data_IF_217854633090
#
_entry.id   IF_217854633090
#
_cell.length_a   1.000
_cell.length_b   1.000
_cell.length_c   1.000
_cell.angle_alpha   90.00
_cell.angle_beta   90.00
_cell.angle_gamma   90.00
#
_symmetry.space_group_name_H-M   'P 1'
#
loop_
_entity.id
_entity.type
_entity.pdbx_description
1 polymer ?
#
# COMPACT_ATOMS: atom_id res chain seq x y z
N UNK A 1 -9.61 -2.33 14.16
CA UNK A 1 -8.36 -2.41 13.24
C UNK A 1 -7.67 -0.37 13.61
N UNK A 2 -7.96 0.28 13.74
CA UNK A 2 -7.63 1.47 14.25
C UNK A 2 -7.00 1.57 15.64
N UNK A 3 -7.57 0.97 16.41
CA UNK A 3 -6.91 0.78 17.90
C UNK A 3 -5.80 -0.20 18.06
N UNK A 4 -6.03 -0.91 17.14
CA UNK A 4 -5.05 -2.80 16.95
C UNK A 4 -3.62 -2.25 16.30
N UNK A 5 -4.12 -1.71 15.25
CA UNK A 5 -2.91 -0.85 14.62
C UNK A 5 -2.26 0.43 14.93
N UNK A 6 -3.11 1.17 15.46
CA UNK A 6 -2.21 2.63 15.56
C UNK A 6 -2.46 3.38 16.58
N UNK A 7 -3.30 2.76 17.97
CA UNK A 7 -3.41 2.90 19.53
C UNK A 7 -1.93 3.49 20.15
N UNK A 8 -1.70 4.81 20.48
CA UNK A 8 0.04 5.16 20.88
C UNK A 8 0.26 4.21 21.89
N UNK A 9 1.28 3.77 21.26
CA UNK A 9 2.55 3.08 22.62
C UNK A 9 1.89 1.63 22.41
N UNK A 10 0.46 1.02 21.93
CA UNK A 10 -0.19 -0.56 22.43
C UNK A 10 -0.48 -1.04 20.88
N UNK A 11 -0.94 0.23 19.71
CA UNK A 11 -0.69 -0.47 18.48
C UNK A 11 0.42 -0.79 17.48
N UNK A 12 -0.21 -2.06 16.47
CA UNK A 12 0.73 -3.19 15.86
C UNK A 12 1.82 -1.68 15.46
N UNK A 13 1.87 -0.76 14.36
CA UNK A 13 2.06 0.12 13.91
C UNK A 13 3.39 0.98 15.22
N UNK A 14 2.93 1.30 16.60
CA UNK A 14 2.75 1.95 17.35
C UNK A 14 3.97 1.66 18.27
N UNK A 15 3.99 0.51 18.24
CA UNK A 15 4.64 -0.54 19.45
C UNK A 15 6.22 -0.53 19.04
N UNK A 16 7.00 -0.31 18.25
CA UNK A 16 8.63 0.15 18.02
C UNK A 16 9.19 -0.51 16.93
N UNK A 17 10.36 -1.00 16.90
CA UNK A 17 10.97 -1.84 15.80
C UNK A 17 10.44 -3.27 15.37
N UNK A 18 9.29 -4.11 15.84
CA UNK A 18 9.56 -5.40 15.46
C UNK A 18 9.04 -5.76 14.03
N UNK A 19 8.81 -4.76 13.24
CA UNK A 19 7.66 -5.36 12.32
C UNK A 19 8.03 -5.54 10.80
N UNK A 20 9.17 -4.76 10.66
CA UNK A 20 10.20 -4.82 9.21
C UNK A 20 11.38 -6.01 9.42
N UNK A 21 11.51 -7.03 8.47
CA UNK A 21 12.81 -7.71 7.66
C UNK A 21 12.12 -8.95 7.54
N UNK A 22 13.24 -9.75 6.99
CA UNK A 22 13.33 -10.92 6.14
C UNK A 22 13.22 -12.29 6.81
N UNK A 23 13.62 -12.51 8.10
CA UNK A 23 12.98 -13.83 8.61
C UNK A 23 12.81 -13.88 10.29
N UNK A 24 11.76 -14.25 11.43
CA UNK A 24 12.17 -14.13 12.15
C UNK A 24 13.36 -14.40 13.36
N UNK A 25 13.85 -13.75 14.31
CA UNK A 25 14.61 -14.17 14.89
C UNK A 25 14.52 -14.80 15.82
N UNK A 26 15.08 -15.75 16.72
CA UNK A 26 15.12 -16.54 17.57
C UNK A 26 14.53 -15.58 19.12
N UNK A 27 14.71 -14.57 18.89
CA UNK A 27 14.32 -13.54 20.37
C UNK A 27 13.34 -12.78 19.57
N UNK A 28 12.88 -12.90 18.55
CA UNK A 28 11.51 -12.36 18.41
C UNK A 28 11.71 -11.07 17.67
N UNK A 29 12.61 -10.74 17.33
CA UNK A 29 13.58 -9.01 16.77
C UNK A 29 13.56 -9.02 15.12
N UNK A 30 12.82 -10.23 14.06
CA UNK A 30 12.91 -10.27 12.90
C UNK A 30 11.72 -9.98 12.00
N UNK A 31 11.45 -9.54 11.19
CA UNK A 31 9.98 -9.19 10.52
C UNK A 31 8.93 -10.09 10.60
N UNK A 32 7.93 -9.72 10.56
CA UNK A 32 6.70 -10.03 10.43
C UNK A 32 5.87 -10.30 8.88
N UNK A 33 6.78 -9.83 8.09
CA UNK A 33 5.93 -9.79 6.51
C UNK A 33 7.22 -9.38 6.07
N UNK A 34 7.34 -9.55 4.64
CA UNK A 34 8.49 -9.53 3.73
C UNK A 34 7.59 -8.67 2.31
N UNK A 35 7.81 -7.14 2.15
CA UNK A 35 7.70 -5.86 1.52
C UNK A 35 8.46 -6.51 -0.39
N UNK A 36 8.03 -5.88 -1.11
CA UNK A 36 8.91 -5.62 -2.27
C UNK A 36 10.22 -4.97 -2.15
N UNK A 37 9.99 -3.89 -1.39
CA UNK A 37 11.55 -2.98 -1.42
C UNK A 37 12.53 -3.80 -0.51
N UNK A 38 12.41 -4.71 0.56
CA UNK A 38 13.17 -5.58 1.20
C UNK A 38 13.56 -6.75 0.53
N UNK A 39 12.65 -7.41 -0.36
CA UNK A 39 13.19 -8.54 -1.77
C UNK A 39 13.79 -8.15 -2.42
N UNK A 40 13.86 -7.01 -3.16
CA UNK A 40 15.68 -7.09 -4.24
C UNK A 40 14.86 -5.14 -4.29
N UNK A 41 16.76 -4.65 -4.73
CA UNK A 41 16.22 -2.99 -5.09
C UNK A 41 16.01 -3.19 -6.42
N UNK A 42 15.57 -4.27 -6.97
CA UNK A 42 15.16 -3.60 -8.54
C UNK A 42 13.99 -3.08 -8.73
N UNK A 43 13.10 -3.47 -7.63
CA UNK A 43 11.77 -2.70 -7.22
C UNK A 43 11.87 -1.63 -7.33
N UNK A 44 12.32 -1.03 -6.45
CA UNK A 44 12.56 0.42 -5.98
C UNK A 44 13.80 0.88 -7.69
N UNK A 45 14.30 0.40 -8.12
CA UNK A 45 14.90 0.91 -9.73
C UNK A 45 13.53 0.81 -10.70
N UNK A 46 12.78 0.17 -10.76
CA UNK A 46 12.06 -0.46 -11.78
C UNK A 46 11.28 1.26 -11.31
N UNK A 47 10.39 1.36 -10.14
CA UNK A 47 9.57 2.54 -9.68
C UNK A 47 10.22 3.88 -10.04
N UNK A 48 11.47 3.95 -9.55
CA UNK A 48 12.04 4.97 -10.01
C UNK A 48 12.10 5.95 -11.61
N UNK A 49 11.96 4.80 -12.15
CA UNK A 49 11.78 5.43 -13.63
C UNK A 49 10.52 5.72 -14.03
N UNK A 50 9.41 5.33 -13.45
CA UNK A 50 8.34 6.17 -13.11
C UNK A 50 8.11 7.39 -12.87
N UNK A 51 8.69 7.20 -11.24
CA UNK A 51 8.54 8.22 -10.38
C UNK A 51 9.44 9.74 -11.48
N UNK A 52 10.58 9.53 -11.93
CA UNK A 52 11.10 10.35 -12.84
C UNK A 52 10.34 10.70 -14.15
N UNK A 53 10.02 10.13 -14.68
CA UNK A 53 9.21 10.22 -15.71
C UNK A 53 8.16 11.43 -15.04
N UNK A 54 7.38 11.03 -14.10
CA UNK A 54 6.22 12.09 -13.06
C UNK A 54 6.38 13.22 -12.96
N UNK A 55 8.40 13.34 -12.13
CA UNK A 55 8.57 14.20 -11.58
C UNK A 55 8.93 15.16 -13.10
N UNK A 56 9.31 15.30 -13.98
CA UNK A 56 9.66 15.55 -15.51
C UNK A 56 8.46 16.10 -15.95
N UNK A 57 7.45 15.35 -16.12
CA UNK A 57 6.06 15.17 -17.23
C UNK A 57 5.23 16.44 -16.02
N UNK A 58 5.56 16.72 -14.56
CA UNK A 58 4.83 17.21 -13.87
C UNK A 58 5.72 18.83 -13.30
N UNK A 59 6.64 18.61 -13.85
CA UNK A 59 7.76 20.21 -13.39
C UNK A 59 7.99 19.99 -11.86
N UNK A 60 7.46 18.96 -11.35
CA UNK A 60 7.81 18.62 -9.85
C UNK A 60 9.34 18.47 -9.75
N UNK A 61 9.83 18.33 -7.91
CA UNK A 61 10.95 18.30 -7.36
C UNK A 61 10.84 17.82 -6.11
N UNK A 62 9.77 17.35 -5.86
CA UNK A 62 9.76 16.73 -4.36
C UNK A 62 9.05 15.03 -4.92
N UNK A 63 9.53 14.39 -3.83
CA UNK A 63 8.87 12.83 -3.70
C UNK A 63 8.48 12.82 -2.20
N UNK A 64 7.18 12.25 -2.16
CA UNK A 64 6.15 12.05 -0.92
C UNK A 64 5.84 10.80 -0.82
N UNK A 65 6.36 10.28 0.20
CA UNK A 65 6.60 8.29 0.63
C UNK A 65 5.65 8.23 1.70
N UNK A 66 4.39 7.51 1.52
CA UNK A 66 3.24 7.19 2.65
C UNK A 66 4.06 5.92 3.51
N UNK A 67 4.08 5.67 4.87
CA UNK A 67 4.42 4.56 5.19
C UNK A 67 5.50 3.90 4.48
N UNK A 68 6.99 4.45 4.78
CA UNK A 68 7.77 4.19 4.07
C UNK A 68 8.98 3.07 5.07
N UNK A 69 7.68 2.24 5.68
CA UNK A 69 8.25 1.29 6.24
C UNK A 69 9.93 1.37 6.95
N UNK A 70 11.15 0.14 6.40
CA UNK A 70 12.47 0.52 7.01
C UNK A 70 12.96 2.14 6.31
N UNK A 71 12.51 2.38 5.79
CA UNK A 71 13.25 3.27 4.27
C UNK A 71 13.78 2.91 3.24
N UNK A 72 13.71 1.33 3.36
CA UNK A 72 14.45 0.82 2.12
C UNK A 72 13.87 1.23 0.81
N UNK A 73 12.86 1.45 0.62
CA UNK A 73 12.40 2.70 -0.95
C UNK A 73 12.75 3.56 -0.82
N UNK A 74 12.78 4.14 0.09
CA UNK A 74 13.34 5.69 0.17
C UNK A 74 14.70 5.64 -0.45
N UNK A 75 15.61 5.27 0.04
CA UNK A 75 16.88 4.30 -0.12
C UNK A 75 16.82 4.29 -1.75
N UNK A 76 16.51 3.38 -2.11
CA UNK A 76 16.70 3.18 -3.36
C UNK A 76 16.22 4.42 -4.62
N UNK A 77 14.71 5.09 -4.07
CA UNK A 77 14.05 6.03 -4.81
C UNK A 77 15.48 6.65 -5.11
N UNK A 78 15.71 7.12 -4.30
CA UNK A 78 17.20 8.51 -3.90
C UNK A 78 17.87 8.27 -4.94
N UNK A 79 18.73 6.97 -4.77
CA UNK A 79 19.81 6.21 -5.38
C UNK A 79 19.43 6.58 -7.31
N UNK A 80 18.68 6.10 -7.30
CA UNK A 80 18.43 5.53 -8.62
C UNK A 80 17.62 6.77 -9.29
N UNK A 81 17.11 7.65 -8.82
CA UNK A 81 16.80 9.22 -9.11
C UNK A 81 17.99 9.98 -9.19
N UNK A 82 18.64 9.89 -8.40
CA UNK A 82 19.88 10.80 -8.40
C UNK A 82 20.50 10.09 -10.02
N UNK A 83 21.29 8.94 -10.38
CA UNK A 83 21.96 8.34 -11.36
C UNK A 83 21.21 8.44 -12.71
N UNK A 84 19.64 8.60 -12.43
CA UNK A 84 18.75 9.54 -13.82
C UNK A 84 18.76 10.84 -13.71
N UNK A 85 19.89 11.29 -12.75
CA UNK A 85 20.07 12.94 -13.09
C UNK A 85 18.69 13.89 -12.74
N UNK A 86 17.95 13.26 -11.81
CA UNK A 86 16.64 13.47 -11.44
C UNK A 86 16.21 13.60 -9.99
N UNK A 87 17.60 13.36 -8.87
CA UNK A 87 17.27 13.40 -7.51
C UNK A 87 16.30 14.84 -7.25
N UNK A 88 15.60 14.23 -6.51
CA UNK A 88 14.53 15.39 -5.59
C UNK A 88 14.78 16.45 -5.01
N UNK A 89 14.45 17.09 -4.59
CA UNK A 89 14.83 18.39 -4.03
C UNK A 89 14.79 18.25 -2.24
N UNK A 90 13.57 17.28 -2.38
CA UNK A 90 12.88 17.29 -1.28
C UNK A 90 12.55 15.57 -1.29
N UNK A 91 12.72 14.14 -0.08
CA UNK A 91 11.86 13.33 -0.16
C UNK A 91 11.14 13.48 1.17
N UNK A 92 9.93 13.19 1.25
CA UNK A 92 9.20 13.73 2.40
C UNK A 92 8.67 12.24 3.19
N UNK A 93 8.82 11.73 3.90
CA UNK A 93 8.30 10.24 4.34
C UNK A 93 7.31 10.97 5.56
N UNK A 94 5.83 10.66 4.87
CA UNK A 94 4.58 10.54 5.88
C UNK A 94 4.40 9.65 6.81
N UNK A 95 4.37 9.90 8.28
CA UNK A 95 4.52 8.81 8.78
C UNK A 95 3.81 9.24 10.50
N UNK A 96 3.06 8.73 10.70
CA UNK A 96 1.83 8.92 11.71
C UNK A 96 2.13 8.72 13.51
N UNK A 97 3.25 7.39 13.80
CA UNK A 97 3.69 6.88 14.57
C UNK A 97 4.91 7.72 15.27
N UNK A 98 5.79 7.81 13.94
CA UNK A 98 7.33 8.63 13.94
C UNK A 98 7.83 7.34 14.80
N UNK A 99 7.85 6.01 15.09
CA UNK A 99 8.45 4.93 15.84
C UNK A 99 9.67 4.57 14.74
N UNK A 100 9.36 4.60 13.33
CA UNK A 100 10.34 4.34 12.29
C UNK A 100 11.32 5.18 11.96
N UNK A 101 10.90 6.69 12.70
CA UNK A 101 11.61 7.72 11.82
C UNK A 101 13.58 7.41 12.20
N UNK A 102 13.79 6.85 12.87
CA UNK A 102 15.27 6.15 13.51
C UNK A 102 16.02 5.59 12.19
N UNK A 103 15.13 4.08 12.62
CA UNK A 103 15.38 3.27 11.20
C UNK A 103 15.45 3.65 9.77
N UNK A 104 14.34 4.56 9.63
CA UNK A 104 14.28 4.86 8.22
C UNK A 104 15.53 6.05 7.93
N UNK A 105 16.12 6.71 8.25
CA UNK A 105 16.98 7.50 8.74
C UNK A 105 18.42 7.31 8.95
N UNK A 106 18.75 6.09 9.88
CA UNK A 106 19.98 5.11 9.68
C UNK A 106 20.06 4.67 8.33
N UNK A 107 18.83 3.79 7.51
CA UNK A 107 18.99 2.94 6.23
C UNK A 107 19.47 3.92 5.31
N UNK A 108 18.66 5.09 5.37
CA UNK A 108 19.20 6.33 4.30
C UNK A 108 20.50 6.61 4.65
N UNK A 109 21.32 6.70 5.52
CA UNK A 109 22.37 7.24 5.68
C UNK A 109 23.39 6.18 5.30
N UNK A 110 23.19 4.84 5.23
CA UNK A 110 23.66 3.79 5.14
C UNK A 110 23.62 3.48 3.76
N UNK A 111 22.85 3.91 2.94
CA UNK A 111 22.32 2.83 1.70
C UNK A 111 22.95 4.19 0.82
N UNK A 112 22.17 5.51 1.63
CA UNK A 112 22.82 6.94 0.49
C UNK A 112 23.40 7.86 1.19
N UNK A 113 24.64 8.49 1.62
CA UNK A 113 24.58 8.69 2.71
C UNK A 113 24.38 10.67 2.21
N UNK A 114 24.97 10.23 1.05
CA UNK A 114 25.30 11.71 0.29
C UNK A 114 23.80 12.59 -0.37
N UNK A 115 22.77 11.55 -0.10
CA UNK A 115 21.35 11.86 -0.65
C UNK A 115 20.66 11.95 0.97
N UNK A 116 20.69 11.38 2.05
CA UNK A 116 20.18 11.80 3.72
C UNK A 116 19.96 12.60 3.58
N UNK A 117 20.58 14.25 3.28
CA UNK A 117 20.23 15.43 3.55
C UNK A 117 18.94 15.61 3.50
N UNK A 118 18.72 15.44 2.21
CA UNK A 118 17.41 15.47 1.42
C UNK A 118 15.84 14.63 1.71
N UNK A 119 16.10 13.71 2.84
CA UNK A 119 15.24 13.40 3.45
C UNK A 119 14.14 14.50 5.16
N UNK A 120 12.85 14.32 4.83
CA UNK A 120 12.16 14.47 5.39
C UNK A 120 11.06 13.74 6.43
N UNK A 121 10.30 14.36 7.56
CA UNK A 121 9.78 13.51 8.14
C UNK A 121 8.56 14.62 8.56
N UNK A 122 6.85 14.79 7.86
CA UNK A 122 6.14 14.95 8.68
C UNK A 122 4.99 13.92 9.51
N UNK A 123 4.01 14.63 10.17
CA UNK A 123 3.38 13.61 11.01
C UNK A 123 2.09 13.78 9.89
N UNK A 124 1.60 15.49 9.60
CA UNK A 124 0.23 15.23 8.65
C UNK A 124 0.44 16.29 7.01
N UNK A 125 0.03 15.86 6.48
CA UNK A 125 -0.47 16.69 5.11
C UNK A 125 0.13 18.11 5.25
N UNK A 126 0.98 18.88 4.25
CA UNK A 126 0.20 20.36 3.72
C UNK A 126 -0.80 20.58 3.41
N UNK A 127 -1.02 22.01 3.73
CA UNK A 127 -2.49 22.32 2.73
C UNK A 127 -2.28 22.10 1.44
N UNK A 128 -1.12 22.48 0.61
CA UNK A 128 -0.78 21.91 -0.50
C UNK A 128 0.06 21.61 -1.12
N UNK A 129 0.30 20.37 -1.50
CA UNK A 129 1.40 19.56 -2.04
C UNK A 129 1.55 19.41 -3.74
N UNK A 130 2.37 19.52 -3.47
CA UNK A 130 3.48 19.47 -4.86
C UNK A 130 4.30 18.69 -5.62
N UNK A 131 4.35 17.60 -5.97
CA UNK A 131 5.47 16.25 -6.19
C UNK A 131 4.54 14.97 -6.38
N UNK A 132 5.56 13.92 -6.55
CA UNK A 132 5.35 12.46 -6.68
C UNK A 132 4.89 12.24 -5.95
N UNK A 133 3.67 11.54 -5.56
CA UNK A 133 3.66 10.50 -3.97
C UNK A 133 3.44 9.07 -4.56
N UNK A 134 4.32 8.00 -3.87
CA UNK A 134 4.40 7.09 -3.58
C UNK A 134 3.70 6.18 -2.01
N UNK A 135 2.91 5.15 -2.26
CA UNK A 135 2.51 4.36 -1.35
C UNK A 135 2.83 3.18 -1.85
N UNK A 136 3.57 2.28 -0.90
CA UNK A 136 3.51 1.17 -0.88
C UNK A 136 3.14 0.18 -0.10
N UNK A 137 2.31 -0.77 -0.06
CA UNK A 137 1.40 -1.52 0.68
C UNK A 137 1.34 -0.65 2.55
N UNK A 138 -0.02 0.31 1.78
CA UNK A 138 -0.56 1.38 2.50
C UNK A 138 -1.67 1.36 2.70
N UNK A 139 -2.35 1.23 1.90
CA UNK A 139 -3.97 1.40 1.81
C UNK A 139 -4.52 -0.05 2.55
N UNK A 140 -3.55 -1.35 2.31
CA UNK A 140 -4.38 -2.64 3.16
C UNK A 140 -4.11 -2.56 4.52
N UNK A 141 -3.25 -2.06 4.92
CA UNK A 141 -3.20 -1.62 6.29
C UNK A 141 -4.45 -0.28 7.27
N UNK A 142 -5.10 0.30 6.27
CA UNK A 142 -5.99 1.35 6.57
C UNK A 142 -7.32 0.32 7.17
N UNK A 143 -7.84 0.96 8.26
CA UNK A 143 -9.01 0.19 9.21
C UNK A 143 -10.25 -0.08 7.74
N UNK A 144 -11.11 -1.06 7.99
CA UNK A 144 -12.07 -1.16 7.07
C UNK A 144 -13.38 -1.45 8.33
N UNK A 145 -14.31 -1.26 7.25
CA UNK A 145 -15.61 -1.66 8.00
C UNK A 145 -15.65 -3.17 7.43
N UNK A 146 -16.43 -4.18 8.24
CA UNK A 146 -16.84 -5.44 8.33
C UNK A 146 -18.30 -5.01 8.37
N UNK A 147 -18.86 -5.59 6.74
CA UNK A 147 -20.61 -6.00 6.93
C UNK A 147 -20.83 -7.56 6.75
N UNK A 148 -21.52 -8.05 7.23
CA UNK A 148 -22.14 -9.46 7.41
C UNK A 148 -23.22 -9.99 6.74
N UNK A 149 -23.67 -10.52 5.33
CA UNK A 149 -25.09 -11.05 4.84
C UNK A 149 -26.14 -12.01 5.44
N UNK A 150 -26.82 -11.91 6.06
CA UNK A 150 -27.99 -12.38 6.58
C UNK A 150 -28.24 -13.60 5.79
N UNK A 151 -28.77 -13.12 4.45
CA UNK A 151 -29.53 -13.54 3.11
C UNK A 151 -30.68 -13.02 3.27
N UNK A 152 -30.83 -11.98 4.20
CA UNK A 152 -32.22 -10.72 3.58
C UNK A 152 -31.67 -9.35 3.58
N UNK A 153 -30.37 -9.15 4.38
CA UNK A 153 -30.26 -7.48 4.82
C UNK A 153 -28.77 -7.65 5.42
N UNK A 154 -27.63 -6.40 5.03
CA UNK A 154 -26.77 -6.07 5.56
C UNK A 154 -27.22 -5.99 7.09
N UNK A 155 -26.11 -6.49 8.12
CA UNK A 155 -25.50 -6.19 9.11
C UNK A 155 -23.85 -5.49 9.35
N UNK A 156 -23.93 -4.44 9.85
CA UNK A 156 -22.61 -4.30 10.03
C UNK A 156 -22.10 -5.30 11.41
N UNK A 157 -20.80 -6.04 10.94
CA UNK A 157 -20.14 -6.89 11.71
C UNK A 157 -19.12 -5.78 12.36
N UNK A 158 -19.42 -5.55 13.91
CA UNK A 158 -18.31 -5.06 15.27
C UNK A 158 -17.63 -5.89 15.71
N UNK A 159 -16.99 -5.37 16.84
CA UNK A 159 -16.37 -6.09 18.29
C UNK A 159 -17.03 -5.84 19.67
N UNK A 160 -17.52 -6.87 20.28
CA UNK A 160 -18.20 -6.49 21.61
C UNK A 160 -17.29 -7.70 22.99
N UNK A 161 -17.52 -7.33 24.12
CA UNK A 161 -16.93 -8.53 24.69
C UNK A 161 -17.86 -9.50 25.08
N UNK A 162 -17.97 -10.76 25.19
CA UNK A 162 -18.37 -11.89 25.08
C UNK A 162 -18.88 -12.28 27.06
N UNK A 163 -19.43 -13.28 27.06
CA UNK A 163 -19.90 -13.42 28.71
C UNK A 163 -18.73 -13.07 29.90
N UNK A 164 -17.58 -13.75 29.11
CA UNK A 164 -16.04 -14.18 29.87
C UNK A 164 -15.22 -13.07 29.35
N UNK A 165 -15.55 -11.96 29.00
CA UNK A 165 -14.71 -11.03 29.04
C UNK A 165 -14.07 -10.98 27.42
N UNK A 166 -13.95 -11.32 27.09
CA UNK A 166 -13.39 -11.73 25.53
C UNK A 166 -13.75 -11.17 24.19
N UNK A 167 -13.18 -10.65 23.42
CA UNK A 167 -13.60 -10.34 22.32
C UNK A 167 -14.39 -11.43 21.38
N UNK A 168 -15.26 -10.79 21.08
CA UNK A 168 -16.05 -11.59 20.10
C UNK A 168 -16.86 -10.44 18.68
N UNK A 169 -17.34 -11.37 17.85
CA UNK A 169 -17.92 -10.85 16.66
C UNK A 169 -19.63 -10.48 17.28
N UNK A 170 -20.14 -9.22 17.34
CA UNK A 170 -21.10 -8.83 16.94
C UNK A 170 -21.93 -7.95 16.07
N UNK A 171 -22.92 -8.81 15.45
CA UNK A 171 -23.29 -7.87 14.21
C UNK A 171 -24.65 -7.02 14.76
N UNK A 172 -24.75 -6.11 13.95
CA UNK A 172 -25.95 -4.64 14.25
C UNK A 172 -26.39 -4.08 13.15
N UNK A 173 -27.90 -3.87 12.81
CA UNK A 173 -28.98 -3.69 11.62
C UNK A 173 -27.58 -2.14 11.07
N UNK A 174 -27.71 -2.12 9.92
CA UNK A 174 -26.75 -0.61 9.47
C UNK A 174 -27.46 -0.41 8.30
N UNK A 175 -27.20 0.29 7.48
CA UNK A 175 -27.32 1.13 5.80
C UNK A 175 -26.39 0.56 4.87
N UNK A 176 -24.99 0.09 5.34
CA UNK A 176 -24.10 -0.19 4.99
C UNK A 176 -24.47 -1.26 3.59
N UNK A 177 -23.66 -1.31 2.64
CA UNK A 177 -23.70 -2.76 1.84
C UNK A 177 -22.68 -2.32 0.99
N UNK A 178 -22.09 -3.61 0.26
CA UNK A 178 -20.98 -3.25 -0.98
C UNK A 178 -21.72 -2.30 -2.18
N UNK A 179 -21.17 -1.64 -3.22
CA UNK A 179 -21.33 -0.96 -4.02
C UNK A 179 -22.34 -1.89 -4.94
N UNK A 180 -22.44 -3.21 -4.57
CA UNK A 180 -23.03 -4.13 -6.03
C UNK A 180 -24.20 -5.11 -5.13
N UNK A 181 -25.35 -5.27 -6.23
CA UNK A 181 -26.47 -5.59 -5.78
C UNK A 181 -27.15 -7.00 -5.79
N UNK A 182 -25.68 -7.94 -6.19
CA UNK A 182 -26.31 -9.22 -6.02
C UNK A 182 -24.79 -10.43 -5.96
N UNK A 183 -25.43 -11.53 -5.69
CA UNK A 183 -24.68 -12.92 -5.97
C UNK A 183 -24.29 -13.17 -4.46
N UNK A 184 -24.25 -12.50 -3.18
CA UNK A 184 -24.19 -13.02 -2.15
C UNK A 184 -24.94 -13.63 -1.74
N UNK A 185 -24.26 -15.14 -1.02
CA UNK A 185 -24.80 -15.72 0.16
C UNK A 185 -24.93 -16.04 1.17
N UNK A 186 -25.62 -16.03 2.21
CA UNK A 186 -25.99 -16.38 3.43
C UNK A 186 -24.76 -16.34 4.21
N UNK A 187 -24.33 -16.00 4.89
CA UNK A 187 -23.03 -16.20 5.84
C UNK A 187 -21.80 -14.94 5.52
N UNK A 188 -21.91 -14.05 4.42
CA UNK A 188 -21.19 -13.69 3.49
C UNK A 188 -20.29 -12.69 4.47
N UNK A 189 -19.29 -12.44 4.58
CA UNK A 189 -18.20 -11.49 5.25
C UNK A 189 -17.28 -10.25 3.76
N UNK A 190 -17.65 -9.34 4.07
CA UNK A 190 -16.68 -8.57 3.58
C UNK A 190 -16.09 -7.33 4.20
N UNK A 191 -15.38 -6.64 3.48
CA UNK A 191 -14.50 -5.14 3.61
C UNK A 191 -15.45 -4.12 3.02
N UNK A 192 -15.29 -2.68 3.94
CA UNK A 192 -15.51 -1.69 2.70
C UNK A 192 -14.65 -0.76 3.60
N UNK A 193 -13.80 0.01 2.24
CA UNK A 193 -12.61 0.64 2.42
C UNK A 193 -12.81 1.87 2.62
N UNK A 194 -13.14 1.91 3.83
CA UNK A 194 -13.84 3.69 3.77
C UNK A 194 -12.97 4.94 4.41
N UNK A 195 -12.27 4.41 4.81
CA UNK A 195 -10.92 5.17 5.64
C UNK A 195 -9.50 5.47 4.22
N UNK A 196 -9.49 3.77 3.33
CA UNK A 196 -8.68 3.90 2.47
C UNK A 196 -8.97 5.20 1.28
N UNK A 197 -10.65 5.32 0.78
CA UNK A 197 -11.60 6.05 -0.05
C UNK A 197 -11.27 7.24 0.73
N UNK A 198 -11.25 7.97 2.20
CA UNK A 198 -11.55 8.86 2.71
C UNK A 198 -10.03 9.71 2.71
N UNK A 199 -8.69 8.74 2.68
CA UNK A 199 -7.54 8.91 2.54
C UNK A 199 -6.97 9.55 1.26
N UNK A 200 -7.46 8.87 0.39
CA UNK A 200 -7.76 9.14 -1.29
C UNK A 200 -7.96 10.61 -1.52
N UNK A 201 -9.45 10.73 -1.42
CA UNK A 201 -10.32 12.27 -1.16
C UNK A 201 -9.26 13.34 -0.33
N UNK A 202 -8.57 12.91 0.56
CA UNK A 202 -7.92 13.84 1.07
C UNK A 202 -6.60 14.37 0.94
N UNK A 203 -5.83 13.18 -0.28
CA UNK A 203 -4.70 13.69 -1.25
C UNK A 203 -5.07 14.59 -2.21
N UNK A 204 -6.41 13.93 -3.32
CA UNK A 204 -7.10 14.86 -3.81
C UNK A 204 -7.07 16.24 -3.61
N UNK A 205 -7.37 16.98 -2.42
CA UNK A 205 -7.79 17.93 -1.74
C UNK A 205 -6.20 18.57 -1.80
N UNK A 206 -5.31 17.74 -1.42
CA UNK A 206 -4.22 18.43 -1.33
C UNK A 206 -2.94 18.36 -2.77
N UNK A 207 -3.23 17.61 -3.44
CA UNK A 207 -2.01 17.42 -4.61
C UNK A 207 -2.36 18.30 -5.62
N UNK A 208 -1.63 19.43 -5.87
CA UNK A 208 -2.09 20.41 -6.79
C UNK A 208 -1.30 20.46 -7.89
N UNK A 209 0.00 19.43 -7.89
CA UNK A 209 0.61 19.01 -9.02
C UNK A 209 1.79 18.02 -8.61
N UNK A 210 1.19 16.88 -10.02
CA UNK A 210 2.55 15.71 -9.33
C UNK A 210 1.69 14.87 -9.94
N UNK A 211 1.77 13.26 -9.50
CA UNK A 211 1.17 12.10 -9.59
C UNK A 211 1.11 11.40 -8.40
N UNK A 212 0.42 10.32 -8.37
CA UNK A 212 0.85 9.63 -6.89
C UNK A 212 0.49 8.02 -7.77
N UNK A 213 1.21 7.30 -6.82
CA UNK A 213 1.53 6.08 -6.84
C UNK A 213 1.68 4.71 -5.99
N UNK A 214 0.58 4.19 -6.01
CA UNK A 214 -0.06 3.44 -4.97
C UNK A 214 0.43 1.63 -5.42
N UNK A 215 1.08 0.97 -4.52
CA UNK A 215 1.21 -0.61 -4.81
C UNK A 215 0.68 -1.50 -3.94
N UNK A 216 0.01 -1.85 -3.94
CA UNK A 216 -0.49 -3.23 -3.42
C UNK A 216 -1.38 -4.17 -3.42
N UNK A 217 -1.93 -5.12 -2.98
CA UNK A 217 -2.49 -6.44 -3.44
C UNK A 217 -4.01 -5.92 -3.15
N UNK A 218 -4.80 -6.52 -3.87
CA UNK A 218 -6.14 -6.57 -4.43
C UNK A 218 -6.63 -6.42 -5.63
N UNK A 219 -7.87 -6.31 -5.84
CA UNK A 219 -8.49 -6.22 -6.87
C UNK A 219 -9.79 -5.05 -7.13
N UNK A 220 -10.05 -5.09 -8.90
CA UNK A 220 -11.02 -4.57 -8.78
C UNK A 220 -12.75 -5.02 -8.07
N UNK A 221 -13.50 -3.93 -8.12
CA UNK A 221 -14.88 -4.21 -7.74
C UNK A 221 -15.03 -5.93 -7.98
N UNK A 222 -15.19 -5.96 -9.13
CA UNK A 222 -16.22 -7.72 -9.57
C UNK A 222 -15.51 -8.88 -8.80
N UNK A 223 -14.24 -8.47 -8.95
CA UNK A 223 -13.05 -9.97 -8.35
C UNK A 223 -13.02 -9.56 -6.54
N UNK A 224 -13.14 -8.47 -6.30
CA UNK A 224 -13.13 -8.17 -4.39
C UNK A 224 -14.12 -8.44 -3.90
N UNK A 225 -15.63 -7.94 -4.57
CA UNK A 225 -16.70 -8.95 -4.02
C UNK A 225 -17.38 -10.10 -4.83
N UNK A 226 -17.01 -10.58 -5.57
CA UNK A 226 -17.18 -11.90 -6.17
C UNK A 226 -17.61 -13.20 -5.57
N UNK A 227 -18.70 -13.56 -5.63
CA UNK A 227 -19.88 -14.17 -4.84
C UNK A 227 -19.16 -15.69 -4.20
N UNK A 228 -17.92 -16.29 -4.40
CA UNK A 228 -17.05 -17.19 -4.14
C UNK A 228 -16.27 -16.60 -3.00
N UNK A 229 -15.77 -15.31 -2.84
CA UNK A 229 -15.31 -15.08 -1.67
C UNK A 229 -16.38 -14.72 -0.43
N UNK A 230 -16.83 -15.56 -0.15
CA UNK A 230 -17.47 -15.10 1.09
C UNK A 230 -16.44 -15.16 2.60
N UNK A 231 -15.80 -15.20 2.94
CA UNK A 231 -14.99 -14.61 4.21
C UNK A 231 -14.25 -13.28 3.86
N UNK A 232 -14.26 -12.56 3.04
CA UNK A 232 -13.61 -11.53 2.49
C UNK A 232 -12.27 -11.41 2.26
N UNK A 233 -11.65 -10.39 2.65
CA UNK A 233 -9.96 -10.36 2.41
C UNK A 233 -9.01 -10.46 3.83
N UNK A 234 -9.55 -9.80 5.19
CA UNK A 234 -9.38 -9.77 6.73
C UNK A 234 -8.34 -10.51 6.49
N UNK A 235 -6.80 -10.25 7.15
CA UNK A 235 -6.05 -11.50 7.17
C UNK A 235 -5.00 -11.30 8.50
N UNK A 236 -4.60 -12.09 9.50
CA UNK A 236 -3.68 -11.35 10.45
C UNK A 236 -2.56 -12.09 10.12
N UNK A 237 -0.84 -11.14 9.91
CA UNK A 237 0.25 -10.96 9.72
C UNK A 237 1.12 -11.35 11.39
N UNK A 238 2.13 -12.26 11.34
CA UNK A 238 2.46 -12.22 12.56
C UNK A 238 3.76 -13.79 12.72
N UNK A 239 5.04 -13.49 12.30
CA UNK A 239 6.05 -14.52 12.22
C UNK A 239 6.04 -14.63 11.15
N UNK A 240 6.18 -14.49 10.14
CA UNK A 240 5.35 -15.27 8.50
C UNK A 240 4.80 -16.04 8.60
N UNK A 241 3.53 -16.06 9.47
CA UNK A 241 2.18 -16.74 9.74
C UNK A 241 1.05 -15.80 9.49
N UNK A 242 0.28 -16.73 8.74
CA UNK A 242 -1.05 -15.76 8.25
C UNK A 242 -2.30 -16.89 8.92
N UNK A 243 -2.85 -15.86 9.66
CA UNK A 243 -4.57 -16.55 9.95
C UNK A 243 -5.73 -15.26 9.96
N UNK A 244 -6.83 -16.15 10.47
CA UNK A 244 -8.10 -15.40 10.30
C UNK A 244 -8.93 -14.66 11.35
N UNK A 245 -7.58 -14.92 12.28
CA UNK A 245 -8.78 -14.61 13.50
C UNK A 245 -8.09 -13.15 14.41
N UNK A 246 -8.30 -11.75 13.94
CA UNK A 246 -8.03 -10.30 14.42
C UNK A 246 -8.43 -10.15 15.76
N UNK A 247 -9.62 -11.13 16.25
CA UNK A 247 -9.79 -10.71 17.80
C UNK A 247 -8.87 -11.00 18.83
N UNK A 248 -7.75 -12.27 17.85
CA UNK A 248 -6.79 -12.87 18.77
C UNK A 248 -5.17 -11.93 19.51
N UNK A 249 -4.42 -11.85 20.33
CA UNK A 249 -3.70 -11.09 20.46
C UNK A 249 -3.46 -9.71 19.50
N UNK A 250 -4.40 -8.87 19.91
CA UNK A 250 -4.78 -7.25 19.38
C UNK A 250 -3.84 -6.80 19.83
N UNK A 251 -3.10 -5.87 18.93
CA UNK A 251 -1.94 -5.27 19.08
C UNK A 251 -0.44 -5.82 18.82
N UNK A 252 -0.44 -7.36 18.86
CA UNK A 252 0.74 -8.23 18.44
C UNK A 252 0.75 -8.94 17.01
N UNK A 253 -0.55 -8.37 16.14
CA UNK A 253 -0.57 -9.23 14.81
C UNK A 253 -0.67 -7.86 13.79
N UNK A 254 -0.03 -8.04 12.53
CA UNK A 254 -0.29 -7.03 11.90
C UNK A 254 -1.90 -7.47 11.10
N UNK A 255 -2.95 -6.70 10.71
CA UNK A 255 -4.38 -6.38 10.03
C UNK A 255 -4.31 -6.22 9.01
N UNK A 256 -4.47 -6.83 8.14
CA UNK A 256 -4.35 -6.35 6.49
C UNK A 256 -5.84 -6.42 5.74
N UNK A 257 -6.22 -6.17 4.77
CA UNK A 257 -7.02 -6.06 4.24
C UNK A 257 -6.72 -6.29 2.49
N UNK A 258 -7.63 -6.66 1.33
CA UNK A 258 -7.24 -6.44 0.18
C UNK A 258 -7.96 -5.23 0.10
N UNK A 259 -6.95 -4.31 -1.00
CA UNK A 259 -7.19 -3.18 -1.89
C UNK A 259 -8.42 -3.45 -3.03
N UNK A 260 -9.71 -3.02 -2.69
CA UNK A 260 -10.65 -2.65 -4.04
C UNK A 260 -9.95 -1.36 -4.38
N UNK A 261 -9.42 -1.50 -5.71
CA UNK A 261 -9.11 -0.29 -6.61
C UNK A 261 -10.02 -0.05 -7.59
N UNK A 262 -10.85 -0.07 -7.56
CA UNK A 262 -12.31 0.82 -8.22
C UNK A 262 -12.83 1.71 -7.04
N UNK A 263 -12.88 0.75 -5.93
CA UNK A 263 -13.20 2.10 -4.72
C UNK A 263 -12.22 3.39 -4.87
N UNK A 264 -10.44 2.90 -4.54
CA UNK A 264 -9.68 3.54 -4.85
C UNK A 264 -9.58 4.95 -6.01
N UNK A 265 -10.33 4.04 -7.16
CA UNK A 265 -10.05 5.18 -8.41
C UNK A 265 -11.17 5.53 -8.70
N UNK A 266 -12.46 5.21 -8.03
CA UNK A 266 -13.70 6.24 -7.88
C UNK A 266 -13.47 7.64 -6.71
N UNK A 267 -13.07 7.22 -5.38
CA UNK A 267 -12.92 8.23 -4.76
C UNK A 267 -12.15 9.00 -5.05
N UNK A 268 -10.81 9.15 -6.12
CA UNK A 268 -9.89 9.52 -7.14
C UNK A 268 -10.75 10.92 -7.91
N UNK A 269 -11.31 10.04 -8.63
CA UNK A 269 -12.10 10.99 -9.90
C UNK A 269 -13.22 11.82 -9.03
N UNK A 270 -14.07 10.92 -7.99
CA UNK A 270 -15.42 11.94 -8.07
C UNK A 270 -14.53 13.34 -6.90
N UNK A 271 -12.98 13.14 -6.69
CA UNK A 271 -12.76 14.38 -6.00
C UNK A 271 -11.31 14.60 -6.76
N UNK A 272 -11.44 14.63 -8.07
CA UNK A 272 -10.88 15.30 -9.41
C UNK A 272 -9.62 15.34 -9.55
N UNK A 273 -9.16 13.88 -8.81
CA UNK A 273 -7.60 12.93 -9.70
C UNK A 273 -7.85 12.20 -10.73
N UNK A 274 -8.12 12.41 -12.25
CA UNK A 274 -7.79 11.63 -12.98
C UNK A 274 -7.03 10.27 -12.41
N UNK A 275 -7.57 9.18 -13.09
CA UNK A 275 -6.77 7.81 -13.11
C UNK A 275 -5.69 8.32 -14.44
N UNK A 276 -4.49 7.44 -14.22
CA UNK A 276 -3.35 7.83 -15.27
C UNK A 276 -3.42 6.09 -15.84
N UNK A 277 -3.59 5.42 -14.78
CA UNK A 277 -3.09 3.54 -15.18
C UNK A 277 -3.42 2.73 -14.02
N UNK A 278 -4.12 2.27 -14.06
CA UNK A 278 -3.91 0.76 -13.65
C UNK A 278 -3.34 -0.90 -14.15
N UNK A 279 -2.73 -1.42 -13.44
CA UNK A 279 -1.83 -2.66 -14.04
C UNK A 279 -1.55 -3.77 -12.75
N UNK A 280 -1.04 -4.80 -13.04
CA UNK A 280 -0.91 -5.72 -11.94
C UNK A 280 0.77 -5.14 -11.98
N UNK A 281 1.61 -5.45 -10.84
CA UNK A 281 3.06 -5.10 -10.40
C UNK A 281 4.01 -5.74 -11.47
N UNK A 282 3.41 -7.32 -11.55
CA UNK A 282 4.51 -7.56 -13.09
C UNK A 282 4.78 -6.74 -14.63
N UNK A 283 3.56 -6.31 -14.64
CA UNK A 283 3.17 -5.51 -15.89
C UNK A 283 3.99 -4.47 -15.82
N UNK A 284 3.46 -3.75 -14.66
CA UNK A 284 4.35 -2.26 -14.16
C UNK A 284 5.68 -2.25 -13.90
N UNK A 285 6.34 -3.59 -13.46
CA UNK A 285 7.44 -3.33 -13.60
C UNK A 285 8.40 -3.75 -14.20
N UNK A 286 8.22 -4.97 -15.33
CA UNK A 286 8.37 -4.76 -16.91
C UNK A 286 8.42 -3.63 -17.79
N UNK A 287 7.03 -3.19 -18.10
CA UNK A 287 7.20 -2.14 -18.75
C UNK A 287 8.25 -0.55 -18.47
N UNK A 288 8.50 -0.72 -16.77
CA UNK A 288 9.18 0.29 -16.00
C UNK A 288 10.60 -0.54 -16.07
N UNK A 289 11.07 -1.32 -17.11
CA UNK A 289 12.63 -1.93 -17.44
C UNK A 289 13.12 -2.99 -17.07
N UNK A 290 12.40 -3.59 -15.90
CA UNK A 290 12.76 -4.64 -15.21
C UNK A 290 13.74 -5.20 -15.62
N UNK A 291 12.86 -6.39 -17.22
CA UNK A 291 13.83 -7.22 -17.62
C UNK A 291 15.49 -6.79 -17.77
N UNK A 292 15.90 -5.38 -17.95
CA UNK A 292 17.31 -5.06 -18.82
C UNK A 292 17.97 -5.12 -17.49
N UNK A 293 17.42 -4.84 -16.19
CA UNK A 293 17.77 -4.51 -14.64
C UNK A 293 18.47 -5.99 -14.52
N UNK A 294 17.52 -6.94 -14.86
CA UNK A 294 17.81 -8.66 -14.36
C UNK A 294 18.91 -9.59 -15.49
N UNK A 295 19.02 -9.21 -16.59
CA UNK A 295 20.44 -9.19 -17.54
C UNK A 295 21.63 -8.98 -16.77
N UNK A 296 21.77 -7.79 -16.15
CA UNK A 296 22.98 -7.46 -15.28
C UNK A 296 23.05 -7.68 -14.05
N UNK A 297 21.99 -8.12 -13.26
CA UNK A 297 22.10 -8.79 -11.73
C UNK A 297 22.29 -10.14 -11.73
N UNK A 298 22.80 -10.30 -10.47
CA UNK A 298 23.78 -11.43 -10.13
C UNK A 298 22.30 -13.04 -10.09
N UNK A 299 23.10 -13.73 -10.09
CA UNK A 299 21.55 -14.92 -9.75
C UNK A 299 20.95 -15.16 -8.40
N UNK A 300 21.59 -14.12 -7.48
CA UNK A 300 20.37 -14.32 -5.98
C UNK A 300 19.55 -13.04 -6.48
N UNK A 301 19.94 -11.61 -6.56
CA UNK A 301 19.08 -10.47 -7.01
C UNK A 301 18.03 -11.27 -7.96
N UNK A 302 18.64 -11.76 -9.30
CA UNK A 302 17.85 -12.23 -10.07
C UNK A 302 16.35 -13.44 -9.63
N UNK A 303 16.80 -14.01 -8.46
CA UNK A 303 15.82 -15.25 -8.21
C UNK A 303 15.37 -14.56 -7.09
N UNK A 304 14.81 -13.62 -6.37
CA UNK A 304 14.85 -12.46 -5.59
C UNK A 304 13.83 -11.56 -6.22
N UNK A 305 14.15 -11.19 -7.44
CA UNK A 305 13.45 -10.42 -8.05
C UNK A 305 12.08 -10.94 -9.04
N UNK A 306 12.55 -12.43 -9.37
CA UNK A 306 11.35 -12.74 -10.61
C UNK A 306 9.72 -13.19 -9.53
N UNK A 307 10.34 -13.52 -8.07
CA UNK A 307 8.75 -13.36 -7.24
C UNK A 307 8.23 -11.93 -6.83
N UNK A 308 8.98 -10.90 -7.40
CA UNK A 308 8.13 -9.69 -7.55
C UNK A 308 7.14 -9.97 -9.07
N UNK A 309 7.24 -10.43 -10.15
CA UNK A 309 6.83 -10.76 -11.38
C UNK A 309 5.73 -11.80 -11.90
N UNK A 310 6.51 -13.47 -10.27
CA UNK A 310 5.42 -14.32 -10.87
C UNK A 310 4.23 -14.09 -10.27
N UNK A 311 3.31 -14.54 -11.19
CA UNK A 311 1.86 -14.83 -10.49
C UNK A 311 1.78 -15.42 -9.33
N UNK A 312 1.89 -16.46 -8.89
CA UNK A 312 1.79 -17.34 -7.97
C UNK A 312 2.40 -16.74 -6.47
N UNK A 313 3.07 -15.64 -6.87
CA UNK A 313 4.08 -14.53 -5.93
C UNK A 313 3.13 -13.23 -5.27
N UNK A 314 3.76 -12.38 -5.86
CA UNK A 314 3.64 -11.03 -6.29
C UNK A 314 3.58 -10.33 -7.36
N UNK A 315 3.63 -10.91 -8.60
CA UNK A 315 3.47 -10.50 -10.01
C UNK A 315 1.96 -10.20 -10.45
N UNK A 316 0.90 -10.94 -9.87
CA UNK A 316 0.00 -10.90 -10.41
C UNK A 316 -1.48 -10.09 -8.69
N UNK A 317 -1.30 -10.49 -7.78
CA UNK A 317 -2.11 -10.31 -6.64
C UNK A 317 -1.67 -8.50 -6.74
N UNK A 318 -0.23 -7.80 -6.55
CA UNK A 318 -0.10 -6.88 -6.50
C UNK A 318 -0.48 -6.09 -7.73
N UNK A 319 -0.86 -4.73 -7.18
CA UNK A 319 -1.40 -3.90 -8.58
C UNK A 319 -0.57 -2.65 -8.38
N UNK A 320 -1.34 -2.15 -9.27
CA UNK A 320 0.01 -0.43 -9.00
C UNK A 320 -0.97 0.20 -9.90
N UNK A 321 -1.86 1.39 -8.87
CA UNK A 321 -2.63 2.32 -8.88
C UNK A 321 -2.24 3.78 -9.10
N UNK A 322 -2.27 4.44 -10.55
CA UNK A 322 -2.01 5.89 -10.72
C UNK A 322 -3.09 6.69 -10.91
N UNK A 323 -2.74 7.78 -10.66
CA UNK A 323 -3.60 9.42 -10.26
C UNK A 323 -2.16 10.45 -10.26
N UNK A 324 -3.43 11.28 -11.43
CA UNK A 324 -2.76 12.16 -11.75
C UNK A 324 -3.44 13.76 -10.99
N UNK A 325 -2.50 14.92 -10.33
CA UNK A 325 -3.11 16.38 -9.91
C UNK A 325 -3.95 16.76 -10.94
N UNK A 326 -4.84 17.54 -10.90
CA UNK A 326 -5.42 18.14 -11.93
C UNK A 326 -5.08 18.89 -12.99
N UNK A 327 -5.75 18.46 -13.78
CA UNK A 327 -5.23 18.56 -15.21
C UNK A 327 -3.49 18.37 -15.55
N UNK A 328 -3.13 17.13 -14.80
CA UNK A 328 -1.87 16.44 -15.33
C UNK A 328 -2.46 15.05 -16.58
N UNK A 329 -1.34 15.71 -17.49
CA UNK A 329 -1.48 14.86 -18.61
C UNK A 329 -0.30 14.54 -19.02
N UNK A 330 0.38 12.87 -18.75
CA UNK A 330 0.84 12.23 -19.52
C UNK A 330 0.66 10.61 -19.67
N UNK A 331 1.44 9.79 -20.53
CA UNK A 331 1.04 8.81 -20.28
C UNK A 331 2.52 7.85 -19.55
N UNK A 332 1.95 6.92 -18.46
CA UNK A 332 3.51 6.57 -18.02
C UNK A 332 3.37 5.91 -18.25
N UNK A 333 4.76 5.43 -18.12
CA UNK A 333 5.27 4.01 -18.97
C UNK A 333 5.28 2.53 -18.34
N UNK A 334 4.80 3.00 -16.91
CA UNK A 334 4.64 1.86 -16.30
C UNK A 334 3.17 0.93 -16.82
N UNK A 335 2.31 1.68 -17.61
CA UNK A 335 0.69 1.01 -17.96
C UNK A 335 1.03 1.09 -19.84
N UNK A 336 2.21 1.64 -19.93
CA UNK A 336 2.60 1.35 -21.77
C UNK A 336 1.65 0.32 -22.55
N UNK A 337 1.84 -1.47 -21.96
CA UNK A 337 1.51 -2.66 -22.06
C UNK A 337 0.44 -3.35 -20.81
N UNK A 338 -0.52 -3.33 -21.44
CA UNK A 338 -0.95 -4.62 -20.14
C UNK A 338 -2.24 -2.97 -18.94
N UNK A 339 -2.43 -2.26 -19.31
CA UNK A 339 -3.22 -1.41 -18.68
C UNK A 339 -4.90 -1.59 -18.53
N UNK A 340 -5.26 -1.92 -17.37
CA UNK A 340 -6.48 -2.41 -17.26
C UNK A 340 -7.35 -1.50 -16.63
N UNK A 341 -7.00 -0.32 -16.53
CA UNK A 341 -7.86 0.63 -15.94
C UNK A 341 -9.14 0.43 -16.86
N UNK A 342 -9.18 -0.16 -18.21
CA UNK A 342 -10.88 -0.70 -18.22
C UNK A 342 -11.70 -1.48 -17.72
N UNK A 343 -11.11 -2.09 -16.83
CA UNK A 343 -11.64 -3.39 -15.39
C UNK A 343 -12.11 -3.02 -13.88
N UNK A 344 -11.52 -1.47 -14.40
CA UNK A 344 -11.80 -0.66 -13.24
C UNK A 344 -13.55 -0.49 -12.56
#
# INVERSE_FOLDING_TARGET
MELALYAPGLGYYSGGDRQFGLMPRADGSGGDFVTAPEMSPLFGRALARQVAQALQATGTREVWEFGAGSGALAAQLLLTLDALGCAPERYTIVDLSGSLRERQARTVAERAPTLAPRLRWVSELPEALEGVVVGNEVLDAMPVALIYWTGEVWQERGVALDADGRLAWADRPTDLHPPVDSGFVPGTVTELPRIASGFIRTLAQRLRRGAAFFIDYGFPEHEYYHPQRTGGTLMCHRGHRADAEPLVDVGLKDLTAHVDFTAMALAAQEAGLPVLGYTSQARFLFNCGLMADLETADLRERAMALKLVTEHEMGELFKVLALGAPGCEFDPIGFAVGDRTHTL
#
